data_IF_939666130022
#
_entry.id   IF_939666130022
#
_cell.length_a   1.000
_cell.length_b   1.000
_cell.length_c   1.000
_cell.angle_alpha   90.00
_cell.angle_beta   90.00
_cell.angle_gamma   90.00
#
_symmetry.space_group_name_H-M   'P 1'
#
loop_
_entity.id
_entity.type
_entity.pdbx_description
1 polymer ?
#
# COMPACT_ATOMS: atom_id res chain seq x y z
N UNK A 1 34.17 11.28 16.10
CA UNK A 1 34.02 10.13 15.79
C UNK A 1 31.81 10.04 16.86
N UNK A 2 31.90 10.81 17.70
CA UNK A 2 30.66 11.18 17.76
C UNK A 2 30.02 11.80 16.80
N UNK A 3 29.76 12.66 15.92
CA UNK A 3 29.72 13.42 14.57
C UNK A 3 28.80 12.15 13.52
N UNK A 4 29.99 11.07 13.00
CA UNK A 4 29.82 9.59 12.41
C UNK A 4 28.62 9.22 12.58
N UNK A 5 28.29 8.55 14.25
CA UNK A 5 27.69 7.87 14.64
C UNK A 5 26.25 8.31 14.54
N UNK A 6 25.90 9.78 15.04
CA UNK A 6 24.90 10.71 14.99
C UNK A 6 23.83 10.48 13.44
N UNK A 7 24.94 11.17 12.13
CA UNK A 7 24.73 11.30 11.02
C UNK A 7 23.82 9.56 10.78
N UNK A 8 24.56 8.35 10.61
CA UNK A 8 24.05 7.08 10.80
C UNK A 8 22.80 7.13 11.20
N UNK A 9 22.43 7.25 12.31
CA UNK A 9 21.03 7.02 12.93
C UNK A 9 20.18 7.91 12.22
N UNK A 10 20.35 8.97 12.28
CA UNK A 10 19.63 10.01 11.46
C UNK A 10 19.16 9.43 9.88
N UNK A 11 19.80 9.01 9.09
CA UNK A 11 19.84 8.53 8.20
C UNK A 11 18.98 6.93 7.98
N UNK A 12 19.07 6.42 9.30
CA UNK A 12 18.19 5.14 9.53
C UNK A 12 16.88 5.45 9.72
N UNK A 13 16.50 6.78 10.40
CA UNK A 13 15.18 7.23 11.22
C UNK A 13 14.55 7.32 9.65
N UNK A 14 15.55 7.98 8.63
CA UNK A 14 15.07 8.73 7.68
C UNK A 14 14.04 7.60 6.58
N UNK A 15 15.37 6.38 6.31
CA UNK A 15 14.87 5.36 5.83
C UNK A 15 13.48 4.50 6.84
N UNK A 16 13.50 4.88 8.02
CA UNK A 16 12.58 3.70 8.51
C UNK A 16 11.17 4.87 8.12
N UNK A 17 11.10 5.79 7.97
CA UNK A 17 10.00 6.83 7.70
C UNK A 17 9.79 6.24 6.06
N UNK A 18 10.95 6.73 5.27
CA UNK A 18 10.65 6.43 3.88
C UNK A 18 9.83 5.03 3.44
N UNK A 19 10.60 4.32 4.46
CA UNK A 19 10.15 2.43 3.82
C UNK A 19 8.59 2.23 4.80
N UNK A 20 8.04 3.19 5.30
CA UNK A 20 6.66 3.32 6.11
C UNK A 20 5.73 4.06 4.87
N UNK A 21 6.31 5.16 4.71
CA UNK A 21 5.56 5.85 3.75
C UNK A 21 5.44 4.93 1.89
N UNK A 22 6.26 4.41 1.58
CA UNK A 22 6.42 4.26 0.04
C UNK A 22 5.41 2.35 0.05
N UNK A 23 5.62 1.87 1.42
CA UNK A 23 5.74 0.12 1.44
C UNK A 23 4.02 0.37 2.29
N UNK A 24 3.62 1.16 2.98
CA UNK A 24 2.24 0.99 4.15
C UNK A 24 1.27 1.08 2.89
N UNK A 25 1.65 1.94 1.55
CA UNK A 25 0.43 2.24 0.60
C UNK A 25 0.38 1.13 -0.16
N UNK A 26 0.65 -0.16 -0.18
CA UNK A 26 0.51 -1.11 -0.89
C UNK A 26 -0.45 -2.19 0.09
N UNK A 27 0.12 -2.03 0.93
CA UNK A 27 -0.49 -3.36 1.91
C UNK A 27 -1.57 -2.41 3.12
N UNK A 28 -1.85 -1.37 2.85
CA UNK A 28 -2.91 -0.66 3.62
C UNK A 28 -4.10 0.34 2.87
N UNK A 29 -3.56 0.00 1.24
CA UNK A 29 -5.23 0.49 0.55
C UNK A 29 -5.59 -0.58 0.27
N UNK A 30 -5.32 -1.86 0.11
CA UNK A 30 -6.03 -3.04 -0.14
C UNK A 30 -7.02 -3.37 1.19
N UNK A 31 -6.73 -2.88 1.90
CA UNK A 31 -7.31 -2.88 3.37
C UNK A 31 -8.84 -1.64 3.10
N UNK A 32 -7.97 -0.55 2.80
CA UNK A 32 -9.03 0.89 3.21
C UNK A 32 -10.26 0.78 1.89
N UNK A 33 -10.16 0.18 0.62
CA UNK A 33 -10.69 -0.05 -0.37
C UNK A 33 -11.98 -1.20 -0.31
N UNK A 34 -11.76 -2.46 0.54
CA UNK A 34 -12.37 -3.41 1.29
C UNK A 34 -13.62 -2.49 2.34
N UNK A 35 -13.08 -1.82 2.82
CA UNK A 35 -14.35 -1.06 3.85
C UNK A 35 -14.84 -0.08 3.81
N UNK A 36 -14.35 0.87 2.66
CA UNK A 36 -15.09 2.06 2.03
C UNK A 36 -16.46 1.53 1.48
N UNK A 37 -16.12 -0.24 0.81
CA UNK A 37 -17.14 -0.51 0.06
C UNK A 37 -18.11 -0.85 0.88
N UNK A 38 -17.60 -1.70 1.59
CA UNK A 38 -18.62 -2.28 2.84
C UNK A 38 -19.13 -1.44 3.97
N UNK A 39 -19.06 -0.12 4.17
CA UNK A 39 -19.72 1.42 4.04
C UNK A 39 -20.69 1.76 3.42
N UNK A 40 -20.80 1.50 2.16
CA UNK A 40 -21.66 1.94 1.37
C UNK A 40 -21.50 3.49 0.68
N UNK A 41 -20.38 3.41 0.74
CA UNK A 41 -20.15 4.72 0.67
C UNK A 41 -19.51 5.28 -1.01
N UNK A 42 -19.33 3.85 -1.79
CA UNK A 42 -19.52 3.68 -2.67
C UNK A 42 -20.57 2.89 -3.56
N UNK A 43 -21.79 3.16 -2.70
CA UNK A 43 -22.80 2.76 -4.13
C UNK A 43 -22.81 3.57 -5.52
N UNK A 44 -21.96 3.30 -6.44
CA UNK A 44 -22.00 3.73 -7.81
C UNK A 44 -22.80 2.64 -8.39
N UNK A 45 -23.47 2.95 -8.33
CA UNK A 45 -24.81 2.08 -9.12
C UNK A 45 -24.39 0.95 -10.13
N UNK A 46 -24.82 -0.29 -9.75
CA UNK A 46 -25.11 -1.86 -9.97
C UNK A 46 -26.36 -1.34 -10.81
N UNK A 47 -25.75 -0.81 -12.58
CA UNK A 47 -26.83 -0.29 -13.39
C UNK A 47 -26.95 -1.98 -14.14
N UNK A 48 -28.12 -2.36 -13.79
CA UNK A 48 -28.43 -4.00 -14.72
C UNK A 48 -27.91 -5.43 -13.69
N UNK A 49 -28.37 -5.54 -12.54
CA UNK A 49 -28.86 -6.85 -12.41
C UNK A 49 -30.54 -7.45 -11.94
N UNK A 50 -31.32 -6.92 -12.87
CA UNK A 50 -32.60 -7.00 -12.68
C UNK A 50 -32.96 -8.69 -12.23
N UNK A 51 -32.53 -9.16 -11.11
CA UNK A 51 -32.75 -10.16 -10.64
C UNK A 51 -33.24 -10.07 -8.97
N UNK A 52 -34.19 -9.59 -8.60
CA UNK A 52 -34.47 -9.57 -7.01
C UNK A 52 -35.20 -10.41 -6.79
N UNK A 53 -34.48 -12.06 -6.38
CA UNK A 53 -34.53 -13.35 -5.97
C UNK A 53 -35.31 -12.35 -4.34
N UNK A 54 -36.23 -12.32 -4.34
CA UNK A 54 -37.28 -11.72 -2.91
C UNK A 54 -36.99 -12.88 -1.95
N UNK A 55 -35.61 -13.30 -0.96
CA UNK A 55 -35.48 -14.17 -0.26
C UNK A 55 -36.46 -13.67 1.00
N UNK A 56 -37.05 -14.31 1.73
CA UNK A 56 -37.88 -14.04 2.72
C UNK A 56 -36.93 -13.93 3.92
N UNK A 57 -37.25 -12.82 4.55
CA UNK A 57 -37.01 -13.39 5.97
C UNK A 57 -35.52 -13.14 6.41
N UNK A 58 -35.07 -11.75 7.16
CA UNK A 58 -33.66 -11.78 7.99
C UNK A 58 -32.43 -12.47 7.14
N UNK A 59 -32.36 -11.51 6.69
CA UNK A 59 -30.58 -11.14 6.12
C UNK A 59 -30.37 -10.16 4.90
N UNK A 60 -30.46 -9.12 4.68
CA UNK A 60 -29.94 -7.98 3.28
C UNK A 60 -28.71 -8.31 3.82
N UNK A 61 -27.88 -9.30 3.38
CA UNK A 61 -26.79 -8.98 3.08
C UNK A 61 -27.06 -8.61 1.44
N UNK A 62 -26.85 -7.23 1.08
CA UNK A 62 -26.69 -6.55 -0.27
C UNK A 62 -25.93 -7.08 -0.98
N UNK A 63 -26.39 -7.72 -2.36
CA UNK A 63 -25.73 -8.59 -3.38
C UNK A 63 -24.65 -7.50 -3.38
N UNK A 64 -23.11 -8.29 -3.35
CA UNK A 64 -21.89 -7.13 -3.18
C UNK A 64 -21.80 -7.22 -4.59
N UNK A 65 -21.61 -5.87 -5.54
CA UNK A 65 -20.82 -5.71 -6.25
C UNK A 65 -19.71 -6.93 -7.10
N UNK A 66 -19.98 -7.94 -7.09
CA UNK A 66 -18.78 -9.30 -6.95
C UNK A 66 -17.66 -8.90 -7.98
N UNK A 67 -18.07 -7.77 -9.18
CA UNK A 67 -17.00 -7.13 -10.46
C UNK A 67 -16.03 -6.13 -9.97
N UNK A 68 -16.56 -4.92 -8.75
CA UNK A 68 -15.59 -4.63 -8.34
C UNK A 68 -14.67 -5.52 -7.07
N UNK A 69 -15.12 -5.89 -6.45
CA UNK A 69 -14.49 -7.07 -5.17
C UNK A 69 -13.35 -7.89 -6.29
N UNK A 70 -13.85 -8.50 -7.09
CA UNK A 70 -12.79 -9.16 -8.12
C UNK A 70 -11.66 -8.38 -8.74
N UNK A 71 -11.80 -6.82 -9.26
CA UNK A 71 -10.36 -5.92 -9.43
C UNK A 71 -9.58 -5.84 -8.63
N UNK A 72 -10.37 -5.69 -7.38
CA UNK A 72 -9.22 -5.57 -5.73
C UNK A 72 -8.42 -6.51 -5.55
N UNK A 73 -8.96 -7.82 -5.90
CA UNK A 73 -8.08 -8.92 -5.24
C UNK A 73 -7.15 -8.97 -6.25
N UNK A 74 -7.67 -8.61 -8.04
CA UNK A 74 -6.64 -8.87 -8.61
C UNK A 74 -5.43 -7.81 -8.16
N UNK A 75 -5.83 -6.79 -7.76
CA UNK A 75 -4.90 -5.64 -7.54
C UNK A 75 -4.07 -5.88 -6.82
N UNK A 76 -4.57 -6.45 -5.72
CA UNK A 76 -3.37 -7.09 -4.55
C UNK A 76 -2.50 -8.25 -4.75
N UNK A 77 -3.18 -9.19 -5.53
CA UNK A 77 -2.19 -10.33 -6.35
C UNK A 77 -1.17 -9.80 -6.70
N UNK A 78 -1.78 -8.85 -7.99
CA UNK A 78 -0.38 -8.35 -8.77
C UNK A 78 0.47 -7.67 -7.91
N UNK A 79 -0.33 -6.26 -6.80
CA UNK A 79 0.79 -5.91 -6.07
C UNK A 79 1.85 -6.71 -5.14
N UNK A 80 1.31 -7.96 -4.76
CA UNK A 80 2.28 -8.81 -4.16
C UNK A 80 3.08 -9.31 -5.18
N UNK A 81 3.19 -10.21 -6.46
CA UNK A 81 3.66 -10.22 -7.47
C UNK A 81 5.01 -9.75 -8.24
N UNK A 82 3.98 -8.25 -8.47
CA UNK A 82 5.15 -7.28 -8.95
C UNK A 82 6.04 -6.58 -7.75
N UNK A 83 6.01 -6.82 -6.01
CA UNK A 83 6.80 -6.85 -5.44
C UNK A 83 7.97 -8.00 -5.19
N UNK A 84 7.46 -9.07 -5.62
CA UNK A 84 8.57 -10.06 -5.15
C UNK A 84 8.97 -11.03 -6.66
N UNK A 85 8.07 -11.00 -7.72
CA UNK A 85 8.87 -11.21 -8.96
C UNK A 85 10.04 -10.90 -9.33
N UNK A 86 10.38 -9.78 -9.04
CA UNK A 86 11.41 -9.12 -9.83
C UNK A 86 12.31 -8.27 -9.17
N UNK A 87 11.71 -9.13 -7.26
CA UNK A 87 13.45 -8.76 -6.50
C UNK A 87 14.55 -8.93 -6.91
N UNK A 88 14.91 -10.72 -7.94
CA UNK A 88 16.33 -10.91 -8.44
C UNK A 88 16.84 -10.01 -9.70
N UNK A 89 16.17 -9.78 -10.10
CA UNK A 89 16.52 -8.38 -10.80
C UNK A 89 16.79 -7.51 -10.58
N UNK A 90 15.82 -6.44 -9.52
CA UNK A 90 16.27 -5.39 -9.20
C UNK A 90 17.25 -5.51 -8.52
N UNK A 91 17.90 -6.61 -7.17
CA UNK A 91 18.89 -6.98 -6.99
C UNK A 91 20.17 -7.13 -7.66
N UNK A 92 20.33 -7.69 -8.75
CA UNK A 92 21.30 -7.56 -9.85
C UNK A 92 21.37 -6.04 -10.46
N UNK A 93 20.33 -5.22 -10.01
CA UNK A 93 20.53 -3.74 -10.87
C UNK A 93 21.28 -2.97 -9.69
N UNK A 94 20.83 -3.44 -8.28
CA UNK A 94 21.56 -2.95 -6.86
C UNK A 94 22.87 -2.96 -7.13
N UNK A 95 23.51 -4.15 -7.13
CA UNK A 95 24.78 -5.03 -6.93
C UNK A 95 25.56 -4.26 -8.33
N UNK A 96 25.34 -3.90 -9.71
CA UNK A 96 25.57 -3.39 -10.92
C UNK A 96 25.73 -2.38 -10.77
N UNK A 97 24.68 -1.27 -10.07
CA UNK A 97 24.70 -0.04 -10.50
C UNK A 97 24.68 0.48 -9.17
N UNK A 98 24.34 -0.01 -8.66
CA UNK A 98 24.97 0.89 -6.52
C UNK A 98 22.95 1.06 -6.10
N UNK A 99 23.28 1.70 -4.86
CA UNK A 99 21.82 1.63 -4.67
C UNK A 99 21.08 2.98 -4.94
N UNK A 100 22.26 3.95 -5.54
CA UNK A 100 21.46 5.60 -5.40
C UNK A 100 21.12 5.80 -7.20
N UNK A 101 21.04 4.76 -7.62
CA UNK A 101 20.61 4.08 -9.05
C UNK A 101 19.30 3.72 -8.69
N UNK A 102 18.94 2.67 -7.84
CA UNK A 102 18.02 2.27 -7.24
C UNK A 102 16.77 3.20 -6.67
N UNK A 103 17.52 4.20 -6.07
CA UNK A 103 16.59 5.18 -4.91
C UNK A 103 15.98 6.06 -6.34
N UNK A 104 16.70 6.45 -7.31
CA UNK A 104 16.66 7.26 -8.09
C UNK A 104 15.17 6.44 -9.06
N UNK A 105 15.30 5.35 -9.47
CA UNK A 105 14.43 4.65 -9.88
C UNK A 105 12.97 4.10 -9.26
N UNK A 106 13.13 4.17 -7.84
CA UNK A 106 12.29 4.10 -6.90
C UNK A 106 11.15 5.76 -6.38
N UNK A 107 11.91 6.85 -6.74
CA UNK A 107 11.33 8.16 -6.80
C UNK A 107 10.40 8.49 -8.18
N UNK A 108 10.50 7.55 -9.19
CA UNK A 108 10.26 7.57 -10.51
C UNK A 108 9.04 7.08 -10.73
N UNK A 109 9.22 5.58 -10.25
CA UNK A 109 8.12 4.83 -9.96
C UNK A 109 7.48 5.03 -8.58
N UNK A 110 7.32 6.01 -7.76
CA UNK A 110 6.56 6.54 -6.81
C UNK A 110 5.39 7.72 -7.30
N UNK A 111 6.25 8.72 -8.44
CA UNK A 111 6.05 9.46 -8.59
C UNK A 111 4.63 9.19 -9.64
N UNK A 112 5.08 7.92 -10.79
CA UNK A 112 4.05 7.70 -11.48
C UNK A 112 3.48 7.35 -10.53
N UNK A 113 3.43 6.40 -9.84
CA UNK A 113 2.07 5.79 -9.08
C UNK A 113 1.17 6.94 -8.81
N UNK A 114 1.77 7.35 -8.19
CA UNK A 114 0.45 8.69 -7.46
C UNK A 114 -0.03 9.52 -8.38
N UNK A 115 0.73 9.71 -9.43
CA UNK A 115 -0.05 10.18 -10.83
C UNK A 115 -0.78 9.49 -11.41
N UNK A 116 -0.75 8.33 -11.39
CA UNK A 116 -2.18 7.45 -12.04
C UNK A 116 -2.97 7.33 -10.70
N UNK A 117 -2.95 7.23 -9.55
CA UNK A 117 -4.10 7.30 -8.65
C UNK A 117 -4.96 8.85 -8.97
N UNK A 118 -4.10 9.93 -9.12
CA UNK A 118 -4.57 10.80 -9.21
C UNK A 118 -5.64 11.14 -10.54
N UNK A 119 -5.40 10.18 -10.98
CA UNK A 119 -6.29 10.41 -12.68
C UNK A 119 -7.31 9.51 -12.81
N UNK A 120 -7.58 8.69 -11.48
CA UNK A 120 -8.52 7.50 -11.30
C UNK A 120 -9.95 8.57 -11.46
N UNK A 121 -10.61 7.61 -12.37
CA UNK A 121 -12.06 8.27 -12.38
C UNK A 121 -12.72 7.03 -12.66
N UNK A 122 -14.39 6.71 -12.85
CA UNK A 122 -14.99 6.11 -13.26
C UNK A 122 -14.79 4.95 -14.64
N UNK A 123 -14.70 5.69 -15.58
CA UNK A 123 -14.23 5.63 -17.07
C UNK A 123 -13.22 4.97 -16.68
N UNK A 124 -12.02 5.16 -16.14
CA UNK A 124 -10.47 4.85 -15.73
C UNK A 124 -10.24 3.93 -14.57
N UNK A 125 -10.53 3.09 -14.18
CA UNK A 125 -10.82 2.35 -13.51
C UNK A 125 -9.19 1.84 -12.74
N UNK A 126 -8.80 1.22 -14.72
CA UNK A 126 -7.93 0.26 -14.69
C UNK A 126 -6.61 1.21 -14.48
N UNK A 127 -6.82 2.29 -14.19
CA UNK A 127 -5.29 3.35 -13.63
C UNK A 127 -4.75 2.95 -12.11
N UNK A 128 -5.99 2.35 -11.63
CA UNK A 128 -5.96 2.04 -9.74
C UNK A 128 -5.14 0.68 -9.89
N UNK A 129 -4.96 -0.31 -10.84
CA UNK A 129 -4.01 -1.31 -11.64
C UNK A 129 -2.70 -0.85 -11.57
N UNK A 130 -2.23 -0.13 -12.29
CA UNK A 130 -1.28 0.58 -12.89
C UNK A 130 -0.66 1.22 -11.53
N UNK A 131 -1.72 2.06 -10.67
CA UNK A 131 -1.11 2.72 -9.51
C UNK A 131 -0.29 1.82 -8.60
N UNK A 132 -1.12 0.21 -8.22
CA UNK A 132 -0.46 -0.52 -7.48
C UNK A 132 0.93 -1.39 -7.85
N UNK A 133 0.95 -1.56 -9.38
CA UNK A 133 2.38 -1.80 -10.22
C UNK A 133 3.03 -1.47 -10.00
N UNK A 134 3.12 0.25 -9.99
CA UNK A 134 4.30 1.02 -10.60
C UNK A 134 4.43 1.07 -8.63
N UNK A 135 3.54 1.28 -7.66
CA UNK A 135 3.83 1.13 -6.52
C UNK A 135 4.64 0.61 -5.69
N UNK A 136 4.12 -1.12 -6.06
CA UNK A 136 4.87 -2.12 -5.52
C UNK A 136 6.57 -2.24 -6.14
N UNK A 137 6.86 -2.26 -7.19
CA UNK A 137 8.34 -1.81 -8.02
C UNK A 137 8.79 -0.56 -7.45
N UNK A 138 7.85 0.50 -6.96
CA UNK A 138 8.90 1.30 -5.92
C UNK A 138 9.13 0.56 -4.85
N UNK A 139 8.01 0.12 -3.91
CA UNK A 139 8.54 -0.52 -2.99
C UNK A 139 9.69 -1.20 -2.99
N UNK A 140 9.73 -2.48 -4.08
CA UNK A 140 11.05 -3.33 -3.69
C UNK A 140 12.54 -2.72 -4.22
N UNK A 141 12.60 -1.70 -4.63
CA UNK A 141 13.25 -1.02 -5.48
C UNK A 141 13.95 0.42 -3.89
N UNK A 142 12.90 0.73 -3.07
CA UNK A 142 13.20 1.08 -1.74
C UNK A 142 13.75 0.25 -0.87
N UNK A 143 13.39 -0.98 -1.11
CA UNK A 143 13.86 -1.68 0.16
C UNK A 143 15.31 -2.39 -0.27
N UNK A 144 15.61 -2.82 -1.22
CA UNK A 144 16.65 -3.44 -2.06
C UNK A 144 18.03 -2.00 -1.51
N UNK A 145 17.69 -0.96 -1.93
CA UNK A 145 18.13 0.16 -1.80
C UNK A 145 18.78 0.63 -0.71
N UNK A 146 18.00 0.15 0.63
CA UNK A 146 17.72 0.71 1.73
C UNK A 146 19.02 -0.39 2.59
N UNK A 147 19.29 -1.89 1.67
CA UNK A 147 20.33 -2.56 3.07
C UNK A 147 21.46 -2.68 2.48
N UNK A 148 21.77 -1.53 1.16
CA UNK A 148 23.03 -0.85 1.31
C UNK A 148 23.28 0.35 2.54
N UNK A 149 22.20 0.67 3.62
CA UNK A 149 22.49 1.36 4.52
C UNK A 149 23.09 0.29 5.59
N UNK A 150 22.22 -0.50 5.47
CA UNK A 150 22.70 -1.93 6.45
C UNK A 150 24.18 -2.15 6.91
N UNK A 151 24.96 -2.26 5.58
CA UNK A 151 26.15 -2.57 5.45
C UNK A 151 27.13 -1.38 6.14
N UNK A 152 26.46 -0.47 6.50
CA UNK A 152 27.75 0.78 7.13
C UNK A 152 27.47 0.64 8.68
N UNK A 153 26.60 -0.15 9.23
CA UNK A 153 26.40 -1.08 10.99
C UNK A 153 27.21 -1.77 10.87
N UNK A 154 28.77 -2.00 10.64
CA UNK A 154 29.32 -3.61 10.92
C UNK A 154 28.83 -4.10 11.99
N UNK A 155 28.52 -3.88 13.12
CA UNK A 155 28.22 -4.96 14.59
C UNK A 155 26.83 -4.96 14.43
N UNK A 156 25.99 -4.56 14.01
CA UNK A 156 24.74 -4.53 14.44
C UNK A 156 23.67 -4.30 13.02
N UNK A 157 24.31 -4.62 11.69
CA UNK A 157 23.61 -5.17 10.27
C UNK A 157 22.51 -5.99 10.54
N UNK A 158 22.30 -7.40 11.25
CA UNK A 158 21.50 -7.68 11.08
C UNK A 158 20.06 -7.27 11.39
N UNK A 159 20.40 -6.50 12.59
CA UNK A 159 19.05 -5.56 13.68
C UNK A 159 18.73 -4.83 12.54
N UNK A 160 19.64 -3.65 11.65
CA UNK A 160 19.23 -2.62 10.75
C UNK A 160 18.49 -3.51 9.49
N UNK A 161 18.93 -4.40 9.43
CA UNK A 161 18.00 -4.86 8.07
C UNK A 161 16.53 -5.77 8.42
N UNK A 162 16.99 -6.43 9.89
CA UNK A 162 15.53 -6.73 10.57
C UNK A 162 14.16 -5.40 10.96
N UNK A 163 15.16 -4.37 11.27
CA UNK A 163 14.49 -2.91 11.29
C UNK A 163 13.78 -2.58 10.02
N UNK A 164 14.40 -2.62 9.08
CA UNK A 164 14.19 -1.53 7.50
C UNK A 164 12.98 -2.77 7.43
N UNK A 165 13.45 -3.91 7.06
CA UNK A 165 11.96 -5.13 6.32
C UNK A 165 10.88 -5.05 7.48
N UNK A 166 11.12 -4.97 8.60
CA UNK A 166 9.99 -5.11 9.99
C UNK A 166 8.99 -3.60 9.48
N UNK A 167 10.04 -2.70 9.36
CA UNK A 167 9.12 -1.42 8.52
C UNK A 167 8.18 -1.29 7.47
N UNK A 168 8.31 -1.74 6.98
CA UNK A 168 8.07 -2.16 5.43
C UNK A 168 6.45 -2.89 5.74
N UNK A 169 6.86 -4.19 6.61
CA UNK A 169 5.60 -4.84 6.97
C UNK A 169 4.65 -4.29 7.82
N UNK A 170 5.04 -3.52 9.09
CA UNK A 170 4.09 -2.43 10.00
C UNK A 170 3.94 -1.56 9.42
N UNK A 171 3.81 -1.05 7.97
CA UNK A 171 3.11 0.09 7.41
C UNK A 171 1.60 0.05 6.81
N UNK A 172 1.20 -1.46 7.31
CA UNK A 172 -0.02 -1.48 7.20
C UNK A 172 -1.02 -1.13 8.50
N UNK A 173 -0.21 -0.83 9.12
CA UNK A 173 -0.59 -1.11 10.86
C UNK A 173 -1.22 0.84 11.17
N UNK A 174 -0.78 1.64 9.95
CA UNK A 174 -1.73 3.10 9.91
C UNK A 174 -2.96 2.79 9.73
N UNK A 175 -2.89 2.11 8.30
CA UNK A 175 -4.23 1.91 7.90
C UNK A 175 -5.51 1.38 8.41
N UNK A 176 -4.33 0.48 9.00
CA UNK A 176 -5.82 -0.99 10.39
C UNK A 176 -6.24 -0.08 11.40
N UNK A 177 -5.26 1.00 11.97
CA UNK A 177 -5.42 2.29 13.20
C UNK A 177 -7.17 3.18 12.41
N UNK A 178 -6.85 3.08 11.11
CA UNK A 178 -7.73 4.34 10.05
C UNK A 178 -8.65 3.72 10.47
N UNK A 179 -8.69 2.24 9.89
CA UNK A 179 -9.95 1.59 9.40
C UNK A 179 -10.61 1.57 11.25
N UNK A 180 -9.97 0.83 11.68
CA UNK A 180 -10.77 0.19 13.22
C UNK A 180 -11.18 2.04 13.83
N UNK A 181 -11.11 3.15 13.19
CA UNK A 181 -11.41 4.55 14.08
C UNK A 181 -13.01 4.86 13.02
N UNK A 182 -12.46 4.04 11.43
CA UNK A 182 -13.69 4.51 10.34
C UNK A 182 -15.09 3.31 10.69
N UNK A 183 -14.64 2.17 11.34
CA UNK A 183 -15.49 1.02 11.32
C UNK A 183 -16.32 1.48 12.45
N UNK A 184 -15.84 2.07 13.96
CA UNK A 184 -16.86 2.84 15.02
C UNK A 184 -17.56 3.66 14.85
N UNK A 185 -17.33 4.58 13.53
CA UNK A 185 -18.28 5.58 13.03
C UNK A 185 -19.23 5.00 12.28
N UNK A 186 -19.36 4.29 11.42
CA UNK A 186 -19.56 2.93 10.72
C UNK A 186 -20.84 2.47 11.42
N UNK A 187 -20.79 2.15 12.82
CA UNK A 187 -21.28 1.22 13.56
C UNK A 187 -22.33 1.72 13.96
N UNK A 188 -21.77 3.44 14.45
CA UNK A 188 -22.59 4.59 15.39
C UNK A 188 -22.14 5.37 14.73
N UNK A 189 -23.47 5.93 13.40
CA UNK A 189 -23.97 7.12 13.36
C UNK A 189 -24.27 7.76 14.02
N UNK A 190 -23.61 9.16 14.31
CA UNK A 190 -23.19 9.81 15.27
C UNK A 190 -24.83 10.56 14.46
N UNK A 191 -25.68 10.24 15.38
CA UNK A 191 -27.41 11.15 15.16
C UNK A 191 -26.58 12.53 15.52
N UNK A 192 -26.25 13.47 14.25
CA UNK A 192 -26.00 15.23 14.57
C UNK A 192 -27.30 15.42 14.18
N UNK A 193 -27.76 15.89 15.33
CA UNK A 193 -28.50 16.95 15.59
C UNK A 193 -28.30 18.03 14.51
N UNK A 194 -28.82 18.12 13.70
CA UNK A 194 -29.58 19.37 12.67
C UNK A 194 -30.95 19.33 13.11
N UNK A 195 -30.80 20.57 13.91
CA UNK A 195 -31.85 21.50 13.99
C UNK A 195 -32.55 22.22 12.99
#
# INVERSE_FOLDING_TARGET
>A
IKNKSCLKIIGLIWILIECNLVAGNIFGFASLFSELHRCGIYETKCENSSELIVLNNTETMGKECSGQMKKYELAFTLGIGFYNLPAIIVGMISDYFGPRCLKLIAIVFHLISWLSLGFVAPNRDWLLLFHTIFLSLAGICTLLSSFSISANFSQRRGLVTALISGAQLTSSIWYAIFQVTKYHICIHPVKNFRD
#
